data_IF_801673915015
#
_entry.id   IF_801673915015
#
_cell.length_a   1.000
_cell.length_b   1.000
_cell.length_c   1.000
_cell.angle_alpha   90.00
_cell.angle_beta   90.00
_cell.angle_gamma   90.00
#
_symmetry.space_group_name_H-M   'P 1'
#
loop_
_entity.id
_entity.type
_entity.pdbx_description
1 polymer ?
#
# COMPACT_ATOMS: atom_id res chain seq x y z
N UNK A 1 -3.47 33.11 -14.16
CA UNK A 1 -3.74 34.74 -14.41
C UNK A 1 -5.59 35.57 -13.95
N UNK A 2 -5.60 36.34 -12.96
CA UNK A 2 -6.89 36.84 -13.01
C UNK A 2 -7.25 38.13 -13.75
N UNK A 3 -8.24 38.43 -13.50
CA UNK A 3 -8.18 40.07 -14.32
C UNK A 3 -7.43 41.10 -12.99
N UNK A 4 -7.01 41.99 -13.79
CA UNK A 4 -6.48 43.47 -12.94
C UNK A 4 -5.15 42.80 -12.32
N UNK A 5 -4.00 42.34 -13.04
CA UNK A 5 -3.15 42.03 -12.96
C UNK A 5 -2.31 40.98 -11.76
N UNK A 6 -3.28 40.39 -11.07
CA UNK A 6 -3.53 39.16 -10.52
C UNK A 6 -2.93 37.69 -10.69
N UNK A 7 -2.70 36.92 -9.66
CA UNK A 7 -2.32 35.35 -10.04
C UNK A 7 -3.02 34.96 -8.83
N UNK A 8 -3.20 32.96 -9.16
CA UNK A 8 -4.05 32.45 -8.51
C UNK A 8 -2.99 31.64 -8.35
N UNK A 9 -2.11 31.07 -6.95
CA UNK A 9 -1.86 29.92 -6.79
C UNK A 9 -3.00 28.88 -6.33
N UNK A 10 -2.86 27.78 -7.59
CA UNK A 10 -4.09 26.65 -6.38
C UNK A 10 -3.24 25.16 -6.12
N UNK A 11 -2.16 25.41 -5.89
CA UNK A 11 -0.96 24.16 -5.49
C UNK A 11 -0.10 24.50 -5.24
N UNK A 12 0.71 24.17 -4.38
CA UNK A 12 1.97 23.96 -4.16
C UNK A 12 3.16 22.78 -4.25
N UNK A 13 4.52 23.18 -4.38
CA UNK A 13 4.95 22.13 -4.86
C UNK A 13 5.05 20.53 -3.55
N UNK A 14 5.39 19.45 -3.77
CA UNK A 14 4.84 18.32 -2.76
C UNK A 14 5.87 18.84 -1.67
N UNK A 15 5.72 18.57 -0.62
CA UNK A 15 6.15 18.74 0.57
C UNK A 15 6.38 20.00 1.27
N UNK A 16 5.77 21.01 0.59
CA UNK A 16 5.47 22.14 0.96
C UNK A 16 4.23 22.60 1.97
N UNK A 17 4.13 22.61 2.82
CA UNK A 17 3.20 23.16 3.70
C UNK A 17 2.73 24.63 3.36
N UNK A 18 1.53 24.64 3.58
CA UNK A 18 0.30 26.00 3.52
C UNK A 18 1.24 27.05 4.53
N UNK A 19 0.99 27.12 5.33
CA UNK A 19 1.55 27.99 6.36
C UNK A 19 3.28 27.89 6.62
N UNK A 20 4.21 27.14 6.43
CA UNK A 20 5.32 27.68 6.02
C UNK A 20 5.43 27.62 4.69
N UNK A 21 4.71 27.76 3.60
CA UNK A 21 4.84 28.50 2.51
C UNK A 21 4.31 29.72 2.60
N UNK A 22 3.43 29.84 3.19
CA UNK A 22 2.54 31.90 3.62
C UNK A 22 3.78 32.49 4.32
N UNK A 23 4.36 32.31 5.47
CA UNK A 23 4.97 32.66 6.25
C UNK A 23 7.07 32.97 5.16
N UNK A 24 7.14 31.75 5.37
CA UNK A 24 8.47 31.58 4.32
C UNK A 24 8.44 32.36 2.93
N UNK A 25 7.40 32.66 2.26
CA UNK A 25 7.59 33.09 0.61
C UNK A 25 6.40 34.19 0.46
N UNK A 26 5.20 33.94 1.14
CA UNK A 26 3.99 35.27 0.91
C UNK A 26 4.65 36.57 1.83
N UNK A 27 4.82 36.52 3.09
CA UNK A 27 5.33 37.34 4.15
C UNK A 27 7.01 37.85 3.84
N UNK A 28 7.21 37.52 3.40
CA UNK A 28 8.73 38.01 2.76
C UNK A 28 8.41 39.34 1.83
N UNK A 29 7.49 38.44 0.60
CA UNK A 29 7.25 39.20 -0.98
C UNK A 29 6.34 40.18 -0.72
N UNK A 30 5.61 39.95 0.56
CA UNK A 30 4.46 41.18 1.25
C UNK A 30 5.06 42.04 1.88
N UNK A 31 5.72 41.97 3.12
CA UNK A 31 6.52 43.21 3.95
C UNK A 31 7.70 43.10 2.92
N UNK A 32 8.17 42.82 2.24
CA UNK A 32 9.96 43.42 2.12
C UNK A 32 10.92 42.67 3.32
N UNK A 33 11.95 42.68 2.81
CA UNK A 33 13.18 42.18 4.12
C UNK A 33 14.46 43.05 3.40
N UNK A 34 15.66 43.04 4.20
CA UNK A 34 16.80 43.55 3.88
C UNK A 34 16.89 42.96 2.70
N UNK A 35 17.29 41.79 2.59
CA UNK A 35 17.42 41.16 0.84
C UNK A 35 16.47 40.63 -0.26
N UNK A 36 15.08 41.39 0.20
CA UNK A 36 14.00 41.08 -0.31
C UNK A 36 13.18 42.74 -0.70
N UNK A 37 12.93 42.77 -1.56
CA UNK A 37 11.85 44.15 -2.22
C UNK A 37 10.40 43.77 -1.96
N UNK A 38 10.10 44.54 -1.32
CA UNK A 38 8.05 44.13 -1.22
C UNK A 38 7.33 44.30 -2.83
N UNK A 39 6.96 43.28 -3.41
CA UNK A 39 6.73 42.70 -4.50
C UNK A 39 5.18 42.57 -4.82
N UNK A 40 4.62 42.68 -3.66
CA UNK A 40 3.19 42.15 -3.65
C UNK A 40 2.23 43.10 -2.56
N UNK A 41 1.24 43.64 -3.42
CA UNK A 41 0.33 44.79 -2.71
C UNK A 41 -0.92 44.13 -1.72
N UNK A 42 -1.04 42.83 -1.61
CA UNK A 42 -1.78 42.01 -0.66
C UNK A 42 -2.17 40.69 -1.37
N UNK A 43 -2.30 40.04 -0.14
CA UNK A 43 -2.49 38.22 -1.02
C UNK A 43 -4.15 37.74 0.07
N UNK A 44 -4.71 37.04 -0.81
CA UNK A 44 -6.21 36.52 -0.28
C UNK A 44 -5.76 35.18 -0.06
N UNK A 45 -6.13 34.67 1.47
CA UNK A 45 -6.50 33.38 1.67
C UNK A 45 -7.48 32.63 1.57
N UNK A 46 -7.86 31.14 0.85
CA UNK A 46 -9.53 30.63 0.29
C UNK A 46 -8.81 29.02 0.58
N UNK A 47 -8.26 28.68 1.35
CA UNK A 47 -7.93 27.57 1.43
C UNK A 47 -8.91 26.83 2.04
N UNK A 48 -8.99 25.00 1.85
CA UNK A 48 -9.93 24.01 3.02
C UNK A 48 -8.43 23.44 3.35
N UNK A 49 -9.32 22.78 4.48
CA UNK A 49 -8.59 21.31 4.72
C UNK A 49 -7.35 21.04 3.89
N UNK A 50 -7.89 20.53 2.57
CA UNK A 50 -7.70 19.68 1.48
C UNK A 50 -7.05 20.59 0.46
N UNK A 51 -7.18 21.38 0.10
CA UNK A 51 -7.07 22.34 -1.10
C UNK A 51 -5.97 23.60 -0.36
N UNK A 52 -5.39 24.13 -1.48
CA UNK A 52 -4.49 25.58 -1.35
C UNK A 52 -5.14 25.96 -2.27
N UNK A 53 -5.10 27.68 -2.09
CA UNK A 53 -5.82 28.99 -3.11
C UNK A 53 -5.08 29.71 -2.54
N UNK A 54 -4.26 30.69 -2.76
CA UNK A 54 -4.20 31.83 -2.65
C UNK A 54 -4.32 32.80 -3.71
N UNK A 55 -4.91 34.18 -3.75
CA UNK A 55 -4.94 35.18 -4.79
C UNK A 55 -4.58 36.70 -4.40
N UNK A 56 -3.25 36.64 -5.35
CA UNK A 56 -2.44 37.42 -5.03
C UNK A 56 -2.58 38.76 -6.12
N UNK A 57 -2.24 39.84 -5.06
CA UNK A 57 -2.17 41.09 -6.10
C UNK A 57 -0.62 41.76 -5.68
N UNK A 58 -0.28 42.87 -6.72
CA UNK A 58 1.05 42.72 -6.85
C UNK A 58 1.24 44.56 -7.01
N UNK A 59 2.36 44.72 -6.23
CA UNK A 59 2.40 46.40 -6.88
C UNK A 59 2.72 46.74 -8.32
N UNK A 60 2.64 48.14 -8.58
CA UNK A 60 2.77 48.85 -9.77
C UNK A 60 3.87 48.27 -10.30
N UNK A 61 3.47 47.74 -11.81
CA UNK A 61 4.77 47.30 -12.74
C UNK A 61 5.37 45.71 -12.33
N UNK A 62 5.16 45.22 -11.15
CA UNK A 62 6.22 43.79 -10.53
C UNK A 62 4.93 42.84 -11.31
N UNK A 63 3.91 42.63 -11.76
CA UNK A 63 2.93 41.41 -12.68
C UNK A 63 3.67 41.33 -13.77
N UNK A 64 3.97 42.63 -14.75
CA UNK A 64 4.52 42.25 -16.01
C UNK A 64 6.22 42.71 -15.67
N UNK A 65 6.80 42.87 -15.25
CA UNK A 65 8.19 42.15 -14.84
C UNK A 65 8.51 40.97 -14.39
N UNK A 66 7.52 40.29 -13.71
CA UNK A 66 8.27 39.51 -13.21
C UNK A 66 7.80 38.09 -14.56
N UNK A 67 6.41 38.81 -14.75
CA UNK A 67 5.62 37.63 -16.00
C UNK A 67 6.97 37.61 -17.09
N UNK A 68 7.62 38.87 -17.64
CA UNK A 68 8.71 38.70 -18.65
C UNK A 68 10.08 37.83 -18.38
N UNK A 69 10.37 37.70 -16.62
CA UNK A 69 11.59 37.32 -16.56
C UNK A 69 11.70 35.29 -16.81
N UNK A 70 12.43 34.95 -17.16
CA UNK A 70 12.89 33.83 -17.26
C UNK A 70 12.02 32.91 -16.01
N UNK A 71 11.55 31.82 -16.18
CA UNK A 71 10.66 31.12 -14.82
C UNK A 71 10.00 31.64 -14.09
N UNK A 72 9.39 33.12 -14.48
CA UNK A 72 8.24 34.12 -14.28
C UNK A 72 7.72 33.73 -13.06
N UNK A 73 6.72 33.76 -12.38
CA UNK A 73 6.34 33.41 -11.14
C UNK A 73 6.21 31.81 -11.02
N UNK A 74 6.43 30.95 -11.49
CA UNK A 74 6.59 29.92 -10.96
C UNK A 74 8.71 29.81 -10.22
N UNK A 75 9.21 30.84 -10.44
CA UNK A 75 10.28 31.08 -9.71
C UNK A 75 10.45 31.69 -9.06
N UNK A 76 9.71 32.96 -8.95
CA UNK A 76 9.84 33.94 -7.88
C UNK A 76 8.82 33.52 -6.99
N UNK A 77 7.58 32.82 -7.08
CA UNK A 77 6.73 32.34 -6.14
C UNK A 77 7.46 31.00 -5.44
N UNK A 78 8.68 30.27 -5.99
CA UNK A 78 9.15 28.98 -5.32
C UNK A 78 8.29 27.90 -5.56
N UNK A 79 7.55 27.98 -6.74
CA UNK A 79 6.11 26.58 -7.02
C UNK A 79 6.85 25.67 -8.19
N UNK A 80 8.54 25.22 -7.73
CA UNK A 80 8.84 24.41 -8.25
C UNK A 80 9.99 23.70 -7.37
N UNK A 81 10.05 22.31 -7.15
CA UNK A 81 10.70 22.05 -6.56
C UNK A 81 11.36 20.71 -7.65
N UNK A 82 12.58 19.99 -6.97
CA UNK A 82 13.15 18.88 -7.56
C UNK A 82 13.60 17.58 -6.25
N UNK A 83 12.77 16.69 -6.87
CA UNK A 83 12.86 15.40 -5.97
C UNK A 83 13.96 14.50 -6.74
N UNK A 84 15.01 14.46 -6.25
CA UNK A 84 15.35 13.50 -6.38
C UNK A 84 15.78 12.18 -6.15
N UNK A 85 15.97 11.26 -6.79
CA UNK A 85 15.65 9.28 -6.76
C UNK A 85 16.99 8.95 -6.60
N UNK A 86 18.20 9.38 -6.23
CA UNK A 86 19.49 8.67 -6.26
C UNK A 86 19.75 7.54 -5.56
N UNK A 87 19.27 7.74 -4.34
CA UNK A 87 19.25 7.07 -3.25
C UNK A 87 18.23 6.18 -2.94
N UNK A 88 17.71 5.03 -3.59
CA UNK A 88 17.22 4.00 -3.15
C UNK A 88 17.49 3.04 -2.60
N UNK A 89 17.55 2.83 -1.27
CA UNK A 89 18.02 1.60 -0.28
C UNK A 89 16.78 1.09 0.50
N UNK A 90 16.72 -0.46 -0.07
CA UNK A 90 15.96 -1.13 0.42
C UNK A 90 16.48 -2.44 0.87
N UNK A 91 15.82 -3.44 1.43
CA UNK A 91 15.86 -4.63 1.98
C UNK A 91 15.79 -5.55 0.73
N UNK A 92 16.49 -6.85 0.10
CA UNK A 92 15.61 -7.86 -0.72
C UNK A 92 15.14 -8.59 -0.04
N UNK A 93 14.99 -9.51 -0.78
CA UNK A 93 13.76 -10.99 -0.23
C UNK A 93 15.05 -11.63 0.16
N UNK A 94 16.57 -11.55 0.34
CA UNK A 94 17.15 -12.41 1.88
C UNK A 94 17.68 -11.62 2.38
N UNK A 95 17.27 -10.31 2.75
CA UNK A 95 17.18 -9.51 3.74
C UNK A 95 18.49 -8.42 3.99
N UNK A 96 18.88 -8.36 2.21
CA UNK A 96 20.28 -8.25 2.23
C UNK A 96 19.80 -6.52 2.29
N UNK A 97 20.84 -5.57 2.60
CA UNK A 97 20.45 -3.84 2.20
C UNK A 97 21.19 -3.77 0.88
N UNK A 98 20.07 -3.04 -0.07
CA UNK A 98 20.78 -2.86 -1.32
C UNK A 98 20.06 -1.66 -1.84
N UNK A 99 21.29 -0.91 -2.80
CA UNK A 99 21.27 0.01 -3.41
C UNK A 99 20.06 -0.32 -5.01
N UNK A 100 19.05 0.33 -5.11
CA UNK A 100 18.22 0.50 -6.40
C UNK A 100 18.33 1.48 -7.56
N UNK A 101 19.08 0.96 -8.51
CA UNK A 101 19.60 2.30 -9.27
C UNK A 101 17.93 3.33 -10.49
N UNK A 102 16.92 2.37 -10.24
CA UNK A 102 15.52 2.68 -10.60
C UNK A 102 14.59 1.85 -10.22
N UNK A 103 13.54 2.16 -10.45
CA UNK A 103 12.19 2.24 -10.01
C UNK A 103 11.88 0.49 -10.55
N UNK A 104 12.53 0.35 -11.69
CA UNK A 104 11.83 -0.73 -13.19
C UNK A 104 12.48 -2.21 -11.69
N UNK A 105 13.87 -1.53 -11.09
CA UNK A 105 14.22 -3.25 -10.63
C UNK A 105 13.47 -3.43 -9.44
N UNK A 106 13.27 -2.36 -8.75
CA UNK A 106 12.56 -3.19 -7.79
C UNK A 106 11.23 -3.77 -7.76
N UNK A 107 10.49 -3.01 -9.65
CA UNK A 107 9.42 -4.12 -9.64
C UNK A 107 9.57 -4.98 -10.51
N UNK A 108 10.56 -5.39 -10.98
CA UNK A 108 10.93 -6.85 -11.63
C UNK A 108 11.00 -7.99 -10.22
N UNK A 109 11.99 -7.20 -9.40
CA UNK A 109 12.38 -8.36 -8.08
C UNK A 109 10.68 -8.44 -7.36
N UNK A 110 10.12 -7.54 -7.32
CA UNK A 110 8.95 -7.61 -6.71
C UNK A 110 8.23 -8.68 -7.30
N UNK A 111 7.85 -8.33 -8.70
CA UNK A 111 6.74 -9.04 -9.48
C UNK A 111 7.17 -10.69 -9.98
N UNK A 112 8.78 -11.06 -9.55
CA UNK A 112 9.12 -12.46 -9.59
C UNK A 112 8.70 -12.97 -8.32
N UNK A 113 9.23 -12.32 -7.05
CA UNK A 113 8.90 -13.07 -5.64
C UNK A 113 7.23 -12.86 -5.20
N UNK A 114 6.70 -12.02 -5.94
CA UNK A 114 4.91 -12.28 -5.74
C UNK A 114 4.37 -13.69 -6.65
N UNK A 115 4.74 -13.85 -7.54
CA UNK A 115 4.36 -14.99 -8.74
C UNK A 115 4.76 -15.67 -7.64
N UNK A 116 5.76 -16.03 -7.12
CA UNK A 116 6.21 -17.18 -6.84
C UNK A 116 5.14 -17.56 -5.39
N UNK A 117 4.71 -16.88 -4.65
CA UNK A 117 4.36 -16.67 -3.02
C UNK A 117 2.80 -16.72 -4.31
N UNK A 118 2.09 -16.55 -5.00
CA UNK A 118 0.94 -17.04 -5.80
C UNK A 118 0.75 -18.35 -5.80
N UNK A 119 2.25 -18.48 -6.23
CA UNK A 119 1.84 -20.64 -6.77
C UNK A 119 1.97 -20.87 -5.18
N UNK A 120 2.92 -20.69 -4.12
CA UNK A 120 2.88 -21.21 -2.94
C UNK A 120 1.80 -21.47 -2.43
N UNK A 121 0.52 -20.00 -2.44
CA UNK A 121 -0.51 -19.75 -1.87
C UNK A 121 -1.36 -20.76 -2.43
N UNK A 122 -1.68 -21.18 -3.75
CA UNK A 122 -2.10 -21.83 -4.67
C UNK A 122 -1.63 -23.03 -4.21
N UNK A 123 -0.55 -24.13 -3.92
CA UNK A 123 -0.68 -25.04 -3.52
C UNK A 123 -0.99 -25.33 -1.95
N UNK A 124 -0.99 -24.26 -1.00
CA UNK A 124 -1.58 -24.36 -0.20
C UNK A 124 -2.87 -24.92 0.02
N UNK A 125 -3.62 -24.21 -0.42
CA UNK A 125 -5.14 -24.22 -0.69
C UNK A 125 -5.39 -25.04 -1.13
N UNK A 126 -4.85 -25.17 -2.18
CA UNK A 126 -5.36 -27.12 -3.05
C UNK A 126 -4.86 -28.08 -2.23
N UNK A 127 -3.77 -28.06 -1.13
CA UNK A 127 -4.11 -29.01 -0.06
C UNK A 127 -5.09 -28.83 1.42
N UNK A 128 -4.96 -27.80 1.60
CA UNK A 128 -6.24 -27.76 2.47
C UNK A 128 -7.57 -28.02 2.06
N UNK A 129 -8.11 -27.10 1.07
CA UNK A 129 -9.53 -27.84 0.43
C UNK A 129 -9.28 -29.21 0.90
N UNK A 130 -8.45 -29.49 -0.33
CA UNK A 130 -8.20 -31.24 -0.26
C UNK A 130 -8.48 -32.40 1.20
N UNK A 131 -7.53 -31.83 2.27
CA UNK A 131 -7.85 -32.25 3.47
C UNK A 131 -9.07 -31.92 4.03
N UNK A 132 -9.60 -31.03 3.63
CA UNK A 132 -11.78 -30.89 4.70
C UNK A 132 -12.46 -31.58 3.22
N UNK A 133 -11.98 -31.57 2.15
CA UNK A 133 -12.76 -32.71 1.22
C UNK A 133 -12.80 -33.96 1.95
N UNK A 134 -11.62 -34.62 1.83
CA UNK A 134 -11.42 -35.86 2.20
C UNK A 134 -11.88 -35.69 3.72
N UNK A 135 -12.06 -35.01 4.68
CA UNK A 135 -12.69 -35.11 6.06
C UNK A 135 -14.44 -35.34 6.01
N UNK A 136 -15.03 -34.73 5.23
CA UNK A 136 -16.42 -34.49 4.62
C UNK A 136 -16.91 -35.42 4.20
N UNK A 137 -16.04 -36.09 3.19
CA UNK A 137 -16.33 -37.68 1.93
C UNK A 137 -15.91 -38.72 3.32
N UNK A 138 -15.15 -38.72 4.25
CA UNK A 138 -15.35 -39.85 5.53
C UNK A 138 -16.14 -39.74 6.54
N UNK A 139 -16.99 -38.25 6.34
CA UNK A 139 -17.85 -38.50 7.42
C UNK A 139 -19.28 -38.58 6.98
N UNK A 140 -19.60 -37.86 5.90
CA UNK A 140 -20.46 -38.82 4.76
C UNK A 140 -20.44 -39.87 4.83
N UNK A 141 -19.63 -40.65 4.33
CA UNK A 141 -19.36 -41.98 4.06
C UNK A 141 -19.83 -43.32 5.35
N UNK A 142 -19.15 -42.29 6.68
CA UNK A 142 -19.72 -43.27 7.91
C UNK A 142 -21.01 -42.75 8.14
N UNK A 143 -21.48 -41.79 7.65
CA UNK A 143 -23.14 -41.32 8.14
C UNK A 143 -23.96 -42.52 7.24
N UNK A 144 -23.90 -42.61 5.74
CA UNK A 144 -24.66 -43.70 4.94
C UNK A 144 -24.29 -45.01 5.33
N UNK A 145 -22.68 -45.01 5.52
CA UNK A 145 -22.39 -46.88 6.31
C UNK A 145 -23.30 -47.08 7.22
N UNK A 146 -23.67 -46.33 7.92
CA UNK A 146 -24.49 -46.19 9.83
C UNK A 146 -26.02 -46.34 9.51
N UNK A 147 -26.44 -45.39 8.81
CA UNK A 147 -27.88 -45.47 7.98
C UNK A 147 -28.07 -47.12 7.67
N UNK A 148 -27.32 -47.30 6.34
CA UNK A 148 -27.50 -49.15 5.94
C UNK A 148 -27.34 -49.76 6.36
N UNK A 149 -27.07 -49.96 7.95
CA UNK A 149 -26.22 -50.96 8.85
C UNK A 149 -25.83 -51.51 8.52
N UNK A 150 -24.85 -50.96 7.50
CA UNK A 150 -23.01 -51.49 7.06
C UNK A 150 -22.38 -51.35 8.35
N UNK A 151 -22.05 -50.32 8.80
CA UNK A 151 -21.19 -50.12 10.02
C UNK A 151 -22.58 -50.17 11.63
N UNK A 152 -21.64 -50.69 12.26
CA UNK A 152 -22.61 -50.75 13.87
C UNK A 152 -21.72 -50.34 14.63
N UNK A 153 -21.99 -49.49 15.53
CA UNK A 153 -21.15 -49.09 16.56
C UNK A 153 -21.49 -49.24 17.72
N UNK A 154 -23.12 -49.37 17.95
CA UNK A 154 -23.58 -49.28 19.51
C UNK A 154 -22.99 -50.67 20.63
N UNK A 155 -23.02 -50.52 21.63
CA UNK A 155 -22.61 -51.48 22.43
C UNK A 155 -21.07 -52.01 22.23
N UNK A 156 -20.08 -51.46 21.30
CA UNK A 156 -18.82 -51.84 21.21
C UNK A 156 -17.61 -50.78 21.52
N UNK A 157 -16.77 -51.55 22.07
CA UNK A 157 -15.73 -51.04 23.03
C UNK A 157 -15.01 -50.05 21.62
N UNK A 158 -14.24 -48.56 22.78
CA UNK A 158 -13.98 -48.06 21.50
C UNK A 158 -12.51 -48.37 20.87
N UNK A 159 -11.59 -49.40 21.18
CA UNK A 159 -11.13 -50.24 20.51
C UNK A 159 -11.14 -50.79 18.95
N UNK A 160 -12.34 -51.45 19.16
CA UNK A 160 -13.11 -52.67 18.23
C UNK A 160 -13.71 -51.15 17.43
N UNK A 161 -13.94 -50.57 17.71
CA UNK A 161 -14.61 -49.43 16.27
C UNK A 161 -13.42 -48.71 15.80
N UNK A 162 -12.26 -48.40 16.42
CA UNK A 162 -11.19 -47.78 15.65
C UNK A 162 -10.63 -49.29 14.69
N UNK A 163 -10.14 -50.32 15.23
CA UNK A 163 -9.88 -51.46 14.32
C UNK A 163 -11.23 -51.77 13.04
N UNK A 164 -11.99 -51.73 13.31
CA UNK A 164 -13.40 -51.49 12.02
C UNK A 164 -13.58 -50.31 10.66
N UNK A 165 -12.89 -49.20 11.37
CA UNK A 165 -12.62 -48.31 10.57
C UNK A 165 -11.43 -47.99 9.82
N UNK A 166 -10.68 -49.15 10.75
CA UNK A 166 -9.15 -49.14 10.24
C UNK A 166 -9.13 -50.19 9.13
N UNK A 167 -9.66 -51.08 9.90
CA UNK A 167 -10.05 -52.30 8.09
C UNK A 167 -10.91 -51.99 7.21
N UNK A 168 -11.65 -50.86 7.36
CA UNK A 168 -12.47 -50.44 6.49
C UNK A 168 -11.74 -49.21 5.44
N UNK A 169 -10.92 -49.16 5.70
CA UNK A 169 -10.11 -47.94 4.97
C UNK A 169 -10.54 -46.53 5.43
N UNK A 170 -11.08 -45.77 6.36
CA UNK A 170 -11.16 -44.60 6.78
C UNK A 170 -9.76 -44.18 7.15
N UNK A 171 -9.78 -43.22 6.44
CA UNK A 171 -8.27 -42.29 6.63
C UNK A 171 -8.51 -41.86 8.23
N UNK A 172 -7.97 -41.46 9.04
CA UNK A 172 -7.51 -40.65 9.77
C UNK A 172 -7.45 -39.23 9.73
N UNK A 173 -7.94 -38.41 10.45
CA UNK A 173 -8.31 -36.78 10.15
C UNK A 173 -7.62 -36.51 9.48
N UNK A 174 -7.88 -35.95 7.96
CA UNK A 174 -6.89 -35.25 6.98
C UNK A 174 -6.57 -34.03 6.98
N UNK A 175 -7.34 -33.49 7.51
CA UNK A 175 -7.28 -31.84 8.07
C UNK A 175 -6.19 -31.89 8.80
N UNK A 176 -5.76 -32.67 10.04
CA UNK A 176 -4.80 -32.29 11.23
C UNK A 176 -3.25 -32.90 10.30
N UNK A 177 -3.74 -33.81 9.75
CA UNK A 177 -2.41 -34.49 8.75
C UNK A 177 -1.87 -33.36 7.94
N UNK A 178 -3.05 -32.82 7.27
CA UNK A 178 -2.29 -31.39 6.15
C UNK A 178 -1.77 -30.69 7.08
N UNK A 179 -2.39 -30.27 8.62
CA UNK A 179 -1.72 -28.99 9.39
C UNK A 179 -0.19 -29.42 9.97
N UNK A 180 -0.10 -30.99 10.01
CA UNK A 180 1.22 -31.55 10.75
C UNK A 180 2.59 -31.21 9.30
N UNK A 181 1.91 -31.14 8.01
CA UNK A 181 2.97 -31.56 6.64
C UNK A 181 3.45 -29.97 6.97
N UNK A 182 2.30 -28.76 6.87
CA UNK A 182 2.65 -27.56 6.68
C UNK A 182 3.61 -27.52 8.09
N UNK A 183 3.38 -27.59 9.10
CA UNK A 183 3.49 -27.02 9.72
C UNK A 183 4.34 -28.45 11.04
N UNK A 184 5.72 -28.50 11.12
CA UNK A 184 6.07 -29.50 11.66
C UNK A 184 5.88 -29.30 13.39
N UNK A 185 6.12 -28.24 14.02
CA UNK A 185 5.34 -28.35 15.63
C UNK A 185 3.92 -28.11 15.36
N UNK A 186 3.27 -28.84 14.91
CA UNK A 186 1.65 -28.80 15.25
C UNK A 186 1.18 -30.33 15.63
N UNK A 187 1.12 -29.99 17.33
CA UNK A 187 0.86 -31.50 18.15
C UNK A 187 -0.57 -32.01 17.78
#
# INVERSE_FOLDING_TARGET
ILPGNRIEITELPIGVWTQTYKENVLEPLLHGTDKTKAILNDYKEYHTDTTVRFVISFTAGEFDRIRAEAGGFHRVFKLSSSISTSSMHAFDENLCLRRYDNVNVILREFYTLRLDFYVKRKSYLVGMLTAEAEYLDNQARFIVEKCNGTIVVENKKRKVIIEELLKRGYKPNPTREWQRLINPKFD
#
